data_IF_008198425877
#
_entry.id   IF_008198425877
#
_cell.length_a   1.000
_cell.length_b   1.000
_cell.length_c   1.000
_cell.angle_alpha   90.00
_cell.angle_beta   90.00
_cell.angle_gamma   90.00
#
_symmetry.space_group_name_H-M   'P 1'
#
loop_
_entity.id
_entity.type
_entity.pdbx_description
1 polymer ?
#
# COMPACT_ATOMS: atom_id res chain seq x y z
N UNK A 1 -22.03 -28.34 -4.22
CA UNK A 1 -22.15 -26.67 -3.71
C UNK A 1 -20.05 -26.84 -4.63
N UNK A 2 -20.51 -25.55 -5.09
CA UNK A 2 -19.13 -25.46 -5.55
C UNK A 2 -18.30 -24.38 -4.67
N UNK A 3 -17.21 -25.03 -4.13
CA UNK A 3 -16.56 -24.60 -2.88
C UNK A 3 -16.23 -23.08 -3.28
N UNK A 4 -16.75 -21.77 -3.19
CA UNK A 4 -16.21 -20.63 -3.12
C UNK A 4 -14.66 -19.89 -2.53
N UNK A 5 -13.77 -20.14 -4.04
CA UNK A 5 -12.86 -19.34 -3.47
C UNK A 5 -12.44 -18.50 -2.35
N UNK A 6 -12.08 -18.91 -1.42
CA UNK A 6 -11.99 -17.91 -0.31
C UNK A 6 -9.95 -17.33 -0.13
N UNK A 7 -10.07 -16.38 -0.72
CA UNK A 7 -8.93 -15.49 -0.54
C UNK A 7 -8.73 -14.66 0.59
N UNK A 8 -7.08 -14.86 1.26
CA UNK A 8 -6.77 -14.05 2.66
C UNK A 8 -6.31 -12.95 2.10
N UNK A 9 -6.55 -12.03 2.78
CA UNK A 9 -5.48 -10.62 3.17
C UNK A 9 -4.61 -10.40 4.15
N UNK A 10 -4.11 -10.01 3.97
CA UNK A 10 -3.24 -9.06 5.06
C UNK A 10 -3.66 -7.51 5.11
N UNK A 11 -3.49 -7.21 6.01
CA UNK A 11 -3.29 -5.09 6.14
C UNK A 11 -2.02 -5.21 5.98
N UNK A 12 -1.52 -4.56 5.93
CA UNK A 12 0.18 -3.95 5.77
C UNK A 12 0.56 -3.03 5.94
N UNK A 13 1.41 -2.97 6.82
CA UNK A 13 2.48 -2.06 7.17
C UNK A 13 3.37 -1.24 6.00
N UNK A 14 3.78 -0.33 5.89
CA UNK A 14 4.50 0.46 5.09
C UNK A 14 5.00 1.44 5.70
N UNK A 15 6.43 1.80 6.25
CA UNK A 15 7.35 2.65 7.12
C UNK A 15 7.35 3.89 5.92
N UNK A 16 6.91 4.87 6.97
CA UNK A 16 7.83 6.58 6.22
C UNK A 16 9.11 6.56 5.65
N UNK A 17 9.75 5.84 6.37
CA UNK A 17 11.44 5.90 6.26
C UNK A 17 11.77 5.35 4.86
N UNK A 18 10.97 4.06 4.92
CA UNK A 18 11.09 3.63 3.65
C UNK A 18 10.49 3.82 2.31
N UNK A 19 9.18 4.61 2.62
CA UNK A 19 8.74 5.43 1.57
C UNK A 19 9.79 6.70 1.24
N UNK A 20 10.51 7.39 1.69
CA UNK A 20 11.47 8.32 1.92
C UNK A 20 12.68 7.93 1.28
N UNK A 21 13.21 6.58 1.90
CA UNK A 21 14.45 5.89 1.14
C UNK A 21 13.87 5.56 -0.90
N UNK A 22 12.92 5.03 -1.21
CA UNK A 22 11.63 4.61 -2.40
C UNK A 22 11.52 6.29 -2.85
N UNK A 23 11.44 7.24 -2.29
CA UNK A 23 11.72 8.67 -3.15
C UNK A 23 12.88 8.66 -3.43
N UNK A 24 13.48 9.18 -2.65
CA UNK A 24 15.41 9.39 -2.70
C UNK A 24 16.19 8.15 -3.81
N UNK A 25 15.86 7.30 -3.60
CA UNK A 25 16.54 6.10 -4.71
C UNK A 25 16.05 6.29 -5.83
N UNK A 26 15.23 7.10 -6.17
CA UNK A 26 13.49 6.85 -7.36
C UNK A 26 13.98 8.59 -8.34
N UNK A 27 14.82 8.87 -9.05
CA UNK A 27 14.65 10.06 -9.52
C UNK A 27 13.50 10.42 -10.52
N UNK A 28 12.62 11.06 -10.52
CA UNK A 28 11.65 11.89 -11.24
C UNK A 28 10.52 10.40 -11.14
N UNK A 29 10.23 10.18 -10.05
CA UNK A 29 9.25 9.18 -9.59
C UNK A 29 8.01 9.91 -9.66
N UNK A 30 7.00 9.06 -10.67
CA UNK A 30 5.83 10.14 -10.71
C UNK A 30 4.60 9.15 -9.78
N UNK A 31 4.55 7.61 -9.43
CA UNK A 31 3.73 7.16 -8.75
C UNK A 31 4.74 5.84 -7.83
N UNK A 32 3.17 5.67 -7.05
CA UNK A 32 3.90 4.00 -6.24
C UNK A 32 3.09 3.40 -7.23
N UNK A 33 3.78 1.89 -7.12
CA UNK A 33 3.27 0.88 -7.80
C UNK A 33 3.07 -0.50 -7.02
N UNK A 34 1.67 -0.87 -6.32
CA UNK A 34 1.75 -2.23 -5.58
C UNK A 34 1.52 -3.16 -5.99
N UNK A 35 2.53 -3.94 -5.84
CA UNK A 35 2.43 -5.15 -7.05
C UNK A 35 1.92 -6.71 -5.95
N UNK A 36 1.19 -7.69 -6.23
CA UNK A 36 0.75 -8.64 -5.26
C UNK A 36 1.92 -9.84 -5.60
N UNK A 37 2.98 -10.60 -4.46
CA UNK A 37 3.53 -11.54 -4.46
C UNK A 37 3.21 -12.33 -3.30
N UNK A 38 3.88 -13.51 -3.38
CA UNK A 38 4.09 -14.57 -2.90
C UNK A 38 5.22 -14.71 -1.95
N UNK A 39 5.31 -14.29 -0.81
CA UNK A 39 6.88 -14.49 0.09
C UNK A 39 7.28 -15.77 -0.07
N UNK A 40 8.47 -16.35 0.00
CA UNK A 40 9.10 -17.39 0.18
C UNK A 40 8.89 -17.84 1.81
N UNK A 41 7.82 -18.02 2.28
CA UNK A 41 7.42 -18.89 3.86
C UNK A 41 7.26 -19.89 4.08
N UNK A 42 7.58 -20.41 5.28
CA UNK A 42 7.49 -21.76 5.42
C UNK A 42 6.10 -21.95 5.54
N UNK A 43 4.67 -21.18 6.30
CA UNK A 43 4.01 -21.31 6.60
C UNK A 43 2.99 -21.41 5.09
N UNK A 44 2.13 -22.50 5.93
CA UNK A 44 1.19 -23.29 4.56
C UNK A 44 -0.13 -22.33 4.22
N UNK A 45 -0.30 -21.20 4.80
CA UNK A 45 -1.59 -20.13 3.94
C UNK A 45 -0.79 -19.58 2.97
N UNK A 46 0.94 -19.07 2.85
CA UNK A 46 1.09 -18.95 1.71
C UNK A 46 0.41 -17.00 1.58
N UNK A 47 1.01 -16.09 2.57
CA UNK A 47 0.31 -14.94 2.83
C UNK A 47 0.24 -14.36 1.34
N UNK A 48 -0.79 -13.62 0.83
CA UNK A 48 -0.55 -12.06 0.17
C UNK A 48 0.06 -11.08 0.50
N UNK A 49 0.85 -11.17 -0.06
CA UNK A 49 1.43 -9.28 0.47
C UNK A 49 1.62 -8.48 -0.60
N UNK A 50 2.02 -7.29 -0.49
CA UNK A 50 2.25 -6.21 -1.41
C UNK A 50 4.00 -5.97 -1.56
N UNK A 51 4.52 -5.64 -3.08
CA UNK A 51 5.89 -5.08 -2.87
C UNK A 51 5.13 -3.51 -3.65
N UNK A 52 6.13 -2.89 -3.16
CA UNK A 52 6.26 -1.64 -3.89
C UNK A 52 7.39 -0.96 -4.98
N UNK A 53 6.95 -0.75 -5.90
CA UNK A 53 7.76 0.06 -6.69
C UNK A 53 7.41 1.27 -6.79
N UNK A 54 8.66 2.18 -7.06
CA UNK A 54 8.47 3.67 -7.99
C UNK A 54 8.50 2.92 -9.89
N UNK A 55 7.16 4.13 -9.74
CA UNK A 55 7.32 4.04 -11.46
C UNK A 55 7.56 5.38 -12.26
N UNK A 56 8.58 5.35 -13.34
CA UNK A 56 8.75 6.62 -13.48
C UNK A 56 8.31 6.82 -15.19
N UNK A 57 7.69 7.96 -15.61
CA UNK A 57 7.05 8.29 -16.49
C UNK A 57 7.09 9.94 -16.61
N UNK A 58 8.52 10.02 -17.44
CA UNK A 58 8.58 11.36 -17.64
C UNK A 58 9.43 11.59 -19.10
N UNK A 59 10.74 12.77 -19.40
CA UNK A 59 11.09 12.74 -20.70
C UNK A 59 11.69 12.16 -21.10
N UNK A 60 12.88 10.93 -20.06
CA UNK A 60 13.67 10.17 -20.38
C UNK A 60 13.20 9.37 -20.60
N UNK A 61 12.16 8.60 -19.82
CA UNK A 61 11.13 7.14 -19.87
C UNK A 61 10.26 7.52 -20.14
N UNK A 62 9.52 7.66 -21.67
CA UNK A 62 8.19 8.09 -21.75
C UNK A 62 7.07 6.49 -21.74
N UNK A 63 8.16 5.31 -21.98
CA UNK A 63 7.02 4.23 -22.10
C UNK A 63 6.79 3.85 -20.47
N UNK A 64 7.50 4.58 -19.52
CA UNK A 64 7.48 3.74 -18.29
C UNK A 64 8.64 3.06 -17.81
N UNK A 65 9.10 3.49 -16.96
CA UNK A 65 10.20 2.12 -15.84
C UNK A 65 9.90 1.82 -14.66
N UNK A 66 10.53 1.00 -14.16
CA UNK A 66 10.25 0.70 -12.67
C UNK A 66 11.14 0.67 -12.05
N UNK A 67 11.08 1.06 -10.62
CA UNK A 67 12.62 1.52 -10.30
C UNK A 67 13.44 -0.34 -9.88
N UNK A 68 14.75 0.07 -9.89
CA UNK A 68 15.42 -1.38 -9.19
C UNK A 68 15.57 -1.29 -7.71
N UNK A 69 15.26 -0.75 -7.18
CA UNK A 69 14.92 -0.44 -5.55
C UNK A 69 13.19 -0.34 -5.54
N UNK A 70 13.03 -1.60 -4.13
CA UNK A 70 11.79 -2.14 -4.03
C UNK A 70 11.59 -2.34 -2.17
N UNK A 71 10.18 -2.35 -2.14
CA UNK A 71 10.05 -2.30 -0.83
C UNK A 71 8.97 -3.20 -0.55
N UNK A 72 9.09 -4.29 0.14
CA UNK A 72 8.45 -5.57 0.86
C UNK A 72 7.20 -4.92 1.78
N UNK A 73 6.09 -4.72 1.71
CA UNK A 73 5.38 -4.22 3.12
C UNK A 73 5.11 -5.53 4.23
N UNK A 74 5.29 -4.93 4.86
CA UNK A 74 5.37 -5.89 6.11
C UNK A 74 3.85 -6.46 6.89
N UNK A 75 3.24 -7.54 7.11
CA UNK A 75 2.10 -7.77 7.96
C UNK A 75 1.76 -6.46 9.24
N UNK A 76 0.70 -6.02 9.05
CA UNK A 76 0.15 -5.53 10.23
C UNK A 76 -0.58 -6.23 11.36
N UNK A 77 -0.08 -6.37 12.31
CA UNK A 77 -0.40 -7.30 14.00
C UNK A 77 -1.12 -8.47 13.35
N UNK A 78 -0.83 -9.29 12.34
CA UNK A 78 -1.53 -10.56 12.03
C UNK A 78 -3.02 -10.17 11.45
N UNK A 79 -3.78 -9.21 11.13
CA UNK A 79 -5.00 -8.34 10.82
C UNK A 79 -5.10 -9.22 9.25
N UNK A 80 -6.00 -9.60 9.02
CA UNK A 80 -6.51 -10.25 7.89
C UNK A 80 -7.61 -10.33 7.45
N UNK A 81 -8.15 -9.63 5.95
CA UNK A 81 -9.34 -9.85 5.54
C UNK A 81 -9.77 -10.83 4.72
N UNK A 82 -11.15 -11.86 5.15
CA UNK A 82 -11.21 -12.66 4.25
C UNK A 82 -12.59 -12.31 3.14
N UNK A 83 -11.89 -12.44 2.12
CA UNK A 83 -13.01 -12.55 0.38
C UNK A 83 -13.29 -12.97 -0.10
N UNK A 84 -14.48 -13.62 0.09
CA UNK A 84 -15.33 -15.19 -0.31
C UNK A 84 -15.48 -14.60 -1.90
N UNK A 85 -15.05 -15.43 -3.06
CA UNK A 85 -15.52 -15.79 -4.31
C UNK A 85 -14.28 -15.06 -5.29
N UNK A 86 -14.54 -15.49 -6.70
CA UNK A 86 -13.34 -14.20 -7.38
C UNK A 86 -12.97 -13.00 -7.28
N UNK A 87 -12.53 -12.86 -7.59
CA UNK A 87 -11.64 -11.57 -7.28
C UNK A 87 -10.56 -11.08 -7.90
N UNK A 88 -9.94 -9.90 -8.79
CA UNK A 88 -9.42 -9.19 -9.66
C UNK A 88 -7.99 -8.99 -9.13
N UNK A 89 -7.07 -9.41 -9.13
CA UNK A 89 -5.81 -8.62 -8.60
C UNK A 89 -5.02 -7.92 -9.60
N UNK A 90 -4.79 -6.42 -9.37
CA UNK A 90 -4.41 -5.54 -10.35
C UNK A 90 -3.61 -4.92 -9.28
N UNK A 91 -2.60 -4.08 -10.15
CA UNK A 91 -1.44 -3.51 -9.35
C UNK A 91 -2.19 -2.13 -8.88
N UNK A 92 -1.96 -1.61 -7.82
CA UNK A 92 -2.44 -0.74 -6.80
C UNK A 92 -1.61 0.99 -6.88
N UNK A 93 -2.30 1.82 -7.45
CA UNK A 93 -0.98 3.33 -7.72
C UNK A 93 -1.82 3.83 -6.81
N UNK A 94 -0.73 4.71 -5.92
CA UNK A 94 -0.63 6.24 -5.61
C UNK A 94 -0.22 6.78 -6.67
N UNK A 95 -0.34 8.06 -6.43
CA UNK A 95 0.88 9.16 -7.17
C UNK A 95 1.69 9.76 -6.42
N UNK A 96 2.79 9.96 -6.80
CA UNK A 96 3.37 10.72 -6.08
C UNK A 96 3.11 11.76 -5.13
N UNK A 97 2.21 13.35 -5.45
CA UNK A 97 1.51 13.84 -4.84
C UNK A 97 0.58 13.27 -3.82
N UNK A 98 -0.17 11.98 -3.52
CA UNK A 98 -0.80 10.86 -2.74
C UNK A 98 -0.47 11.14 -1.89
N UNK A 99 0.81 10.57 -2.35
CA UNK A 99 1.73 9.93 -1.24
C UNK A 99 2.30 10.44 -0.53
N UNK A 100 2.96 12.38 -0.81
CA UNK A 100 3.26 12.94 0.17
C UNK A 100 2.39 13.32 0.76
N UNK A 101 1.20 13.99 0.33
CA UNK A 101 -0.09 14.03 0.95
C UNK A 101 -0.43 13.36 2.38
N UNK A 102 0.11 11.77 1.82
CA UNK A 102 0.11 10.83 2.98
C UNK A 102 0.82 11.00 4.43
N UNK A 103 2.11 11.23 4.31
CA UNK A 103 3.48 11.29 5.30
C UNK A 103 3.81 12.53 5.22
N UNK A 104 3.53 13.55 5.16
CA UNK A 104 3.75 15.22 5.11
C UNK A 104 2.93 15.92 5.55
N UNK A 105 1.47 15.49 5.81
CA UNK A 105 -0.04 16.74 6.59
C UNK A 105 -0.26 15.89 7.33
N UNK A 106 -0.82 16.94 8.95
CA UNK A 106 0.58 18.15 9.32
C UNK A 106 1.58 17.94 10.30
N UNK A 107 1.05 15.93 10.64
CA UNK A 107 2.25 15.96 11.58
C UNK A 107 2.87 14.61 10.70
N UNK A 108 3.64 14.24 10.38
CA UNK A 108 4.95 13.45 9.66
C UNK A 108 4.57 12.17 10.24
N UNK A 109 3.36 10.95 10.14
CA UNK A 109 3.61 9.41 10.34
C UNK A 109 4.75 8.91 10.80
N UNK A 110 4.28 7.66 11.49
CA UNK A 110 5.42 6.81 11.97
C UNK A 110 5.25 5.74 10.48
N UNK A 111 4.62 5.26 10.18
CA UNK A 111 3.88 4.16 8.87
C UNK A 111 2.75 4.29 8.64
N UNK A 112 1.91 3.90 7.54
CA UNK A 112 1.11 4.14 6.81
C UNK A 112 0.18 2.47 6.77
N UNK A 113 -0.79 2.21 7.15
CA UNK A 113 -1.52 0.63 7.01
C UNK A 113 -2.46 0.40 5.93
N UNK A 114 -2.11 -0.22 4.67
CA UNK A 114 -2.64 -0.53 3.98
C UNK A 114 -3.83 -1.19 3.86
N UNK A 115 -5.27 -1.33 3.84
CA UNK A 115 -6.19 -1.90 4.16
C UNK A 115 -6.66 -2.46 3.37
N UNK A 116 -7.09 -4.15 3.24
CA UNK A 116 -7.68 -4.90 1.76
C UNK A 116 -9.05 -4.47 1.92
N UNK A 117 -9.93 -3.98 0.69
CA UNK A 117 -10.75 -3.86 0.28
C UNK A 117 -11.46 -4.52 -1.33
N UNK A 118 -12.53 -4.61 -1.71
CA UNK A 118 -12.99 -4.87 -2.80
C UNK A 118 -14.20 -4.19 -2.96
N UNK A 119 -13.87 -3.77 -4.62
CA UNK A 119 -15.26 -2.62 -5.01
C UNK A 119 -16.40 -3.25 -5.98
N UNK A 120 -16.82 -2.32 -6.75
CA UNK A 120 -18.36 -3.12 -7.25
C UNK A 120 -17.77 -4.31 -8.16
N UNK A 121 -16.64 -4.36 -8.94
CA UNK A 121 -16.39 -4.91 -10.13
C UNK A 121 -15.20 -6.23 -9.58
N UNK A 122 -15.27 -6.40 -8.47
CA UNK A 122 -14.01 -7.23 -7.61
C UNK A 122 -12.52 -6.95 -7.48
N UNK A 123 -12.55 -5.74 -8.20
CA UNK A 123 -10.89 -5.58 -7.86
C UNK A 123 -10.49 -5.35 -6.59
N UNK A 124 -9.75 -6.24 -6.47
CA UNK A 124 -9.02 -5.83 -4.74
C UNK A 124 -8.14 -4.40 -4.90
N UNK A 125 -8.61 -3.38 -3.85
CA UNK A 125 -7.91 -2.35 -3.97
C UNK A 125 -7.62 -2.69 -2.25
N UNK A 126 -6.48 -1.49 -1.86
CA UNK A 126 -6.15 -0.66 -0.26
C UNK A 126 -6.62 1.08 0.02
N UNK A 127 -7.20 0.57 0.67
CA UNK A 127 -7.14 2.03 1.80
C UNK A 127 -6.37 1.91 2.54
N UNK A 128 -5.91 3.56 2.18
CA UNK A 128 -4.42 3.75 3.02
C UNK A 128 -4.40 4.35 4.36
N UNK A 129 -3.92 4.28 5.74
CA UNK A 129 -4.21 5.20 6.93
C UNK A 129 -3.09 5.42 7.41
N UNK A 130 -2.74 6.75 8.18
CA UNK A 130 -1.40 7.18 8.59
C UNK A 130 -1.67 6.59 10.27
N UNK A 131 -0.97 6.56 10.59
CA UNK A 131 -0.60 5.93 12.01
C UNK A 131 0.53 6.16 12.63
N UNK A 132 0.52 6.76 13.79
CA UNK A 132 1.63 7.45 14.78
C UNK A 132 1.80 6.61 15.71
N UNK A 133 3.44 6.28 16.52
CA UNK A 133 3.59 6.22 17.52
C UNK A 133 3.61 6.70 18.75
N UNK A 134 2.73 6.09 19.79
CA UNK A 134 2.50 6.38 21.13
C UNK A 134 3.19 7.25 21.78
N UNK A 135 4.87 7.28 21.72
CA UNK A 135 5.38 7.91 21.81
C UNK A 135 6.10 9.32 21.53
N UNK A 136 5.33 9.62 20.30
CA UNK A 136 4.90 11.28 19.45
C UNK A 136 4.04 11.87 20.60
N UNK A 137 2.97 11.35 21.27
CA UNK A 137 2.07 11.80 21.42
C UNK A 137 2.42 12.35 23.52
N UNK A 138 3.54 12.64 24.23
CA UNK A 138 4.13 13.85 25.21
C UNK A 138 3.46 14.57 25.03
N UNK A 139 1.93 14.84 25.07
CA UNK A 139 1.28 16.24 25.31
C UNK A 139 -0.16 16.55 25.32
N UNK A 140 -0.63 15.34 24.48
CA UNK A 140 -1.70 15.18 24.30
C UNK A 140 -2.68 14.32 24.55
N UNK A 141 -3.94 13.99 25.46
CA UNK A 141 -4.65 12.78 25.34
C UNK A 141 -4.47 11.55 24.38
N UNK A 142 -4.34 10.29 24.25
CA UNK A 142 -4.60 9.40 23.86
C UNK A 142 -5.55 10.29 22.19
N UNK A 143 -4.22 10.14 20.93
CA UNK A 143 -4.63 10.20 19.96
C UNK A 143 -5.00 8.82 19.27
N UNK A 144 -5.94 8.10 19.98
CA UNK A 144 -6.56 7.35 19.09
C UNK A 144 -7.21 8.09 18.14
N UNK A 145 -6.98 8.00 16.62
CA UNK A 145 -7.81 8.38 15.17
C UNK A 145 -7.91 9.77 15.18
N UNK A 146 -6.91 10.74 15.39
CA UNK A 146 -7.21 12.28 15.52
C UNK A 146 -6.11 12.40 13.86
N UNK A 147 -7.73 12.70 13.12
CA UNK A 147 -7.65 13.79 12.19
C UNK A 147 -6.17 13.40 11.11
N UNK A 148 -5.93 11.91 10.85
CA UNK A 148 -4.65 12.23 9.14
C UNK A 148 -5.65 12.60 8.38
N UNK A 149 -5.06 12.91 7.22
CA UNK A 149 -6.15 12.92 5.89
C UNK A 149 -6.76 11.84 5.76
N UNK A 150 -8.20 12.54 5.14
CA UNK A 150 -8.94 11.62 4.27
C UNK A 150 -8.56 10.07 4.16
N UNK A 151 -8.57 8.93 4.35
CA UNK A 151 -8.00 7.66 3.56
C UNK A 151 -7.98 7.65 1.96
N UNK A 152 -7.05 7.46 1.51
CA UNK A 152 -6.91 7.40 0.33
C UNK A 152 -6.88 5.92 -0.10
N UNK A 153 -7.54 5.75 -1.21
CA UNK A 153 -7.86 4.01 -2.12
C UNK A 153 -6.86 4.15 -2.99
N UNK A 154 -5.95 3.17 -2.95
CA UNK A 154 -5.10 2.78 -4.33
C UNK A 154 -6.25 2.72 -5.61
N UNK A 155 -6.07 2.99 -6.45
CA UNK A 155 -6.45 2.92 -7.96
C UNK A 155 -5.83 2.05 -8.66
N UNK A 156 -6.45 0.74 -8.87
CA UNK A 156 -6.15 -0.81 -9.38
C UNK A 156 -5.87 0.13 -10.96
N UNK A 157 -4.63 -0.34 -11.10
CA UNK A 157 -4.12 0.38 -12.80
C UNK A 157 -5.37 0.07 -14.08
N UNK A 158 -4.69 1.24 -14.97
CA UNK A 158 -5.69 0.65 -16.04
C UNK A 158 -5.32 -0.21 -16.96
N UNK A 159 -6.11 -0.72 -17.99
CA UNK A 159 -5.90 -2.23 -18.44
C UNK A 159 -4.41 -1.40 -19.38
N UNK A 160 -3.49 -2.63 -19.77
CA UNK A 160 -2.36 -2.50 -20.61
C UNK A 160 -3.03 -2.31 -21.47
N UNK A 161 -2.72 -1.35 -22.77
CA UNK A 161 -3.17 -0.84 -24.09
C UNK A 161 -3.09 -1.57 -24.70
#
# INVERSE_FOLDING_TARGET
>A
MKDLQTLRFYWLKYEVSAIEELIDSSDGIDNFVFSYYYPATDHAGKPLQLVAYAHMVNAAHPDGIYSTYYDTLSDYEHKTQEICGPVILSNNVLSLTQMLELIDNPEKPDYLVLIPNVNSDRHVYYSVEAHYNDASAIGTAQKSALSGPPPKDTNPSPPAT
#
